data_IF_719301276114
#
_entry.id   IF_719301276114
#
_cell.length_a   1.000
_cell.length_b   1.000
_cell.length_c   1.000
_cell.angle_alpha   90.00
_cell.angle_beta   90.00
_cell.angle_gamma   90.00
#
_symmetry.space_group_name_H-M   'P 1'
#
loop_
_entity.id
_entity.type
_entity.pdbx_description
1 polymer ?
#
# COMPACT_ATOMS: atom_id res chain seq x y z
N UNK A 1 4.34 -15.92 -1.97
CA UNK A 1 3.97 -14.66 -1.06
C UNK A 1 4.73 -14.90 0.46
N UNK A 2 3.86 -15.65 0.98
CA UNK A 2 3.87 -16.54 2.37
C UNK A 2 5.61 -16.39 2.64
N UNK A 3 5.71 -17.31 2.02
CA UNK A 3 7.15 -18.36 2.06
C UNK A 3 8.33 -17.05 1.19
N UNK A 4 8.21 -16.35 0.78
CA UNK A 4 9.42 -15.01 0.73
C UNK A 4 9.40 -13.96 2.45
N UNK A 5 7.80 -13.79 2.39
CA UNK A 5 7.84 -13.21 3.66
C UNK A 5 8.65 -14.15 4.92
N UNK A 6 8.61 -15.53 5.17
CA UNK A 6 9.16 -16.15 5.80
C UNK A 6 10.80 -16.37 6.07
N UNK A 7 10.91 -16.10 4.97
CA UNK A 7 12.72 -16.22 4.60
C UNK A 7 12.64 -14.43 5.12
N UNK A 8 13.61 -14.57 6.18
CA UNK A 8 14.77 -13.95 7.18
C UNK A 8 15.32 -13.00 6.22
N UNK A 9 16.10 -13.68 5.22
CA UNK A 9 17.60 -13.46 4.42
C UNK A 9 17.18 -12.36 3.17
N UNK A 10 16.04 -12.72 2.77
CA UNK A 10 15.71 -11.83 1.35
C UNK A 10 15.55 -10.35 2.28
N UNK A 11 16.18 -9.74 2.23
CA UNK A 11 16.26 -8.03 2.54
C UNK A 11 16.30 -6.80 1.51
N UNK A 12 16.31 -7.33 0.40
CA UNK A 12 16.73 -6.72 -1.16
C UNK A 12 15.70 -5.47 -1.12
N UNK A 13 14.35 -5.95 -0.44
CA UNK A 13 13.45 -4.39 -0.52
C UNK A 13 13.13 -4.17 0.64
N UNK A 14 13.81 -4.60 1.55
CA UNK A 14 13.40 -4.13 3.07
C UNK A 14 13.59 -2.40 3.30
N UNK A 15 15.16 -1.97 2.76
CA UNK A 15 15.08 -0.46 2.66
C UNK A 15 14.38 0.16 2.09
N UNK A 16 13.44 0.08 0.80
CA UNK A 16 12.44 0.34 0.48
C UNK A 16 10.71 0.36 0.85
N UNK A 17 10.60 -0.78 1.55
CA UNK A 17 9.34 -0.98 2.06
C UNK A 17 9.29 -0.93 3.33
N UNK A 18 10.07 -1.13 3.90
CA UNK A 18 9.59 -1.41 5.42
C UNK A 18 11.29 -1.44 6.45
N UNK A 19 11.60 -0.25 6.18
CA UNK A 19 12.89 0.09 6.39
C UNK A 19 13.33 0.19 8.16
N UNK A 20 12.53 0.28 9.26
CA UNK A 20 12.43 0.38 10.32
C UNK A 20 11.55 -0.69 10.94
N UNK A 21 10.67 -2.08 9.94
CA UNK A 21 10.26 -2.95 10.91
C UNK A 21 10.76 -4.13 10.74
N UNK A 22 11.08 -4.94 11.61
CA UNK A 22 11.66 -6.53 11.05
C UNK A 22 10.63 -7.14 10.48
N UNK A 23 11.36 -7.94 9.74
CA UNK A 23 10.70 -8.69 8.57
C UNK A 23 9.81 -9.40 9.23
N UNK A 24 9.80 -10.15 10.31
CA UNK A 24 9.20 -11.14 11.27
C UNK A 24 8.21 -10.55 11.87
N UNK A 25 8.22 -9.38 12.24
CA UNK A 25 6.92 -8.72 12.45
C UNK A 25 5.79 -7.80 11.65
N UNK A 26 6.15 -8.32 10.38
CA UNK A 26 5.17 -7.86 9.39
C UNK A 26 4.13 -8.64 9.21
N UNK A 27 3.97 -9.43 9.23
CA UNK A 27 2.53 -10.58 9.88
C UNK A 27 1.85 -9.88 11.21
N UNK A 28 2.73 -10.06 11.93
CA UNK A 28 2.05 -9.51 13.87
C UNK A 28 1.77 -8.59 13.74
N UNK A 29 1.97 -7.30 12.90
CA UNK A 29 1.84 -5.57 12.45
C UNK A 29 0.57 -5.65 11.40
N UNK A 30 -0.12 -6.65 11.10
CA UNK A 30 -1.10 -6.62 9.65
C UNK A 30 -0.81 -6.25 8.44
N UNK A 31 0.54 -5.67 7.97
CA UNK A 31 0.96 -5.63 6.32
C UNK A 31 0.51 -6.33 5.94
N UNK A 32 1.01 -8.24 6.59
CA UNK A 32 0.99 -9.20 5.33
C UNK A 32 -0.15 -9.92 6.37
N UNK A 33 -1.25 -10.91 4.96
CA UNK A 33 -2.18 -11.33 5.68
C UNK A 33 -1.76 -12.66 4.97
N UNK A 34 -1.59 -13.37 6.26
CA UNK A 34 -1.73 -15.28 5.54
C UNK A 34 -3.00 -15.62 5.09
N UNK A 35 -3.83 -14.86 4.71
CA UNK A 35 -5.18 -14.90 4.01
C UNK A 35 -5.47 -13.19 3.87
N UNK A 36 -5.33 -12.87 2.46
CA UNK A 36 -5.34 -12.02 1.73
C UNK A 36 -6.77 -11.78 1.34
N UNK A 37 -7.55 -10.58 1.60
CA UNK A 37 -8.91 -9.98 0.99
C UNK A 37 -8.75 -10.19 -0.61
N UNK A 38 -7.56 -9.61 -1.12
CA UNK A 38 -6.97 -9.45 -2.19
C UNK A 38 -7.36 -11.02 -3.28
N UNK A 39 -7.04 -12.50 -2.45
CA UNK A 39 -6.97 -13.41 -3.18
C UNK A 39 -8.98 -13.53 -3.30
N UNK A 40 -9.86 -12.92 -2.66
CA UNK A 40 -11.14 -12.91 -3.21
C UNK A 40 -11.53 -12.07 -4.49
N UNK A 41 -10.85 -11.48 -4.74
CA UNK A 41 -11.26 -10.82 -6.23
C UNK A 41 -12.44 -9.54 -5.54
N UNK A 42 -12.28 -9.47 -4.46
CA UNK A 42 -12.88 -7.93 -4.28
C UNK A 42 -12.29 -6.96 -3.32
N UNK A 43 -11.11 -7.18 -3.35
CA UNK A 43 -9.98 -6.00 -2.62
C UNK A 43 -9.37 -5.37 -3.78
N UNK A 44 -8.89 -3.92 -3.48
CA UNK A 44 -7.73 -3.48 -4.70
C UNK A 44 -7.24 -2.31 -3.79
N UNK A 45 -5.86 -2.33 -4.77
CA UNK A 45 -5.00 -1.10 -3.54
C UNK A 45 -4.68 -0.45 -4.86
N UNK A 46 -4.92 1.17 -4.63
CA UNK A 46 -4.72 2.19 -5.62
C UNK A 46 -4.50 3.54 -4.96
N UNK A 47 -4.55 4.47 -5.46
CA UNK A 47 -3.84 5.95 -5.27
C UNK A 47 -4.68 6.87 -6.52
N UNK A 48 -4.43 8.35 -5.92
CA UNK A 48 -4.53 9.50 -7.05
C UNK A 48 -3.63 10.03 -8.07
N UNK A 49 -4.08 10.18 -8.98
CA UNK A 49 -3.26 10.89 -9.88
C UNK A 49 -4.01 11.72 -10.69
N UNK A 50 -3.41 13.06 -10.65
CA UNK A 50 -3.76 14.45 -11.73
C UNK A 50 -4.35 13.70 -13.09
N UNK A 51 -4.79 13.59 -13.18
CA UNK A 51 -5.37 13.32 -15.03
C UNK A 51 -4.23 13.90 -16.04
N UNK A 52 -3.97 13.22 -16.85
CA UNK A 52 -2.99 14.03 -17.61
C UNK A 52 -1.25 14.21 -17.20
N UNK A 53 -1.12 13.40 -15.73
CA UNK A 53 0.03 13.66 -15.54
C UNK A 53 0.89 12.32 -16.28
N UNK A 54 2.10 11.72 -16.05
CA UNK A 54 2.44 10.87 -17.04
C UNK A 54 3.70 10.40 -15.68
N UNK A 55 3.30 8.66 -15.56
CA UNK A 55 4.63 7.87 -14.88
C UNK A 55 5.60 8.46 -15.18
N UNK A 56 6.90 8.55 -14.06
CA UNK A 56 8.43 8.45 -14.41
C UNK A 56 8.72 7.35 -15.04
N UNK A 57 9.51 7.34 -16.30
CA UNK A 57 10.64 5.88 -16.27
C UNK A 57 11.61 5.62 -15.48
N UNK A 58 11.52 5.16 -14.65
CA UNK A 58 13.05 4.93 -14.29
C UNK A 58 13.23 3.47 -13.56
N UNK A 59 14.87 3.32 -13.75
CA UNK A 59 14.88 1.74 -13.41
C UNK A 59 14.56 1.63 -11.67
N UNK A 60 13.36 0.68 -11.30
CA UNK A 60 13.33 0.75 -9.90
C UNK A 60 14.84 0.01 -8.78
N UNK A 61 15.38 -0.75 -9.69
CA UNK A 61 16.71 -0.98 -8.67
C UNK A 61 17.74 0.36 -8.59
N UNK A 62 17.82 1.44 -9.72
CA UNK A 62 18.97 2.24 -9.81
C UNK A 62 19.00 2.87 -8.50
N UNK A 63 18.39 3.07 -7.18
CA UNK A 63 18.31 3.69 -5.97
C UNK A 63 17.81 2.82 -5.27
N UNK A 64 18.18 3.13 -3.53
CA UNK A 64 17.68 2.83 -2.79
C UNK A 64 16.86 3.45 -2.17
N UNK A 65 15.44 3.86 -2.91
CA UNK A 65 14.46 4.46 -2.07
C UNK A 65 14.04 4.58 -1.13
N UNK A 66 13.26 4.96 0.27
CA UNK A 66 12.68 4.98 1.72
C UNK A 66 11.03 5.40 1.41
N UNK A 67 10.44 4.49 1.38
CA UNK A 67 8.85 4.80 1.37
C UNK A 67 8.44 5.88 2.29
N UNK A 68 9.36 5.87 3.21
CA UNK A 68 8.58 7.09 4.49
C UNK A 68 9.25 8.47 4.25
N UNK A 69 9.99 8.66 2.99
CA UNK A 69 10.60 10.45 2.73
C UNK A 69 10.01 10.92 2.51
N UNK A 70 10.10 12.33 2.17
CA UNK A 70 9.23 13.53 1.66
C UNK A 70 9.21 12.82 -0.22
N UNK A 71 8.33 13.42 -0.97
CA UNK A 71 7.77 12.44 -2.01
C UNK A 71 9.18 13.06 -3.27
N UNK A 72 9.81 13.94 -3.41
CA UNK A 72 10.90 14.10 -3.79
C UNK A 72 11.94 13.00 -3.77
N UNK A 73 12.00 12.93 -2.38
CA UNK A 73 13.39 11.54 -2.30
C UNK A 73 12.84 10.03 -2.12
N UNK A 74 11.41 9.90 -2.88
CA UNK A 74 10.83 8.49 -2.79
C UNK A 74 10.79 8.17 -3.95
N UNK A 75 10.94 6.37 -4.44
CA UNK A 75 10.37 6.17 -5.52
C UNK A 75 9.48 6.92 -6.27
N UNK A 76 9.94 7.71 -7.91
CA UNK A 76 9.34 8.99 -8.41
C UNK A 76 8.31 7.73 -9.32
N UNK A 77 7.01 8.38 -8.89
CA UNK A 77 5.82 7.93 -9.18
C UNK A 77 4.78 9.61 -9.49
N UNK A 78 4.01 9.13 -10.19
CA UNK A 78 3.20 10.23 -10.61
C UNK A 78 1.74 10.34 -9.46
N UNK A 79 1.98 9.52 -8.53
CA UNK A 79 1.12 9.97 -7.28
C UNK A 79 0.26 11.07 -6.76
N UNK A 80 -0.19 11.49 -6.23
CA UNK A 80 -0.69 12.29 -5.13
C UNK A 80 0.46 12.36 -3.99
N UNK A 81 0.76 13.56 -3.12
CA UNK A 81 1.32 13.21 -2.34
C UNK A 81 0.47 12.66 -1.35
N UNK A 82 0.86 11.36 -0.96
CA UNK A 82 0.00 10.73 0.56
C UNK A 82 1.12 10.44 2.25
N UNK A 83 1.62 10.84 1.74
CA UNK A 83 2.53 10.69 3.19
C UNK A 83 3.51 9.91 3.22
N UNK A 84 3.21 8.44 2.71
CA UNK A 84 4.18 7.34 2.21
C UNK A 84 4.05 7.32 0.99
N UNK A 85 5.14 6.11 0.20
CA UNK A 85 4.46 5.64 -0.97
C UNK A 85 3.93 4.75 -0.39
N UNK A 86 3.63 4.08 -2.01
CA UNK A 86 2.60 3.09 -1.80
C UNK A 86 3.81 1.43 -1.15
N UNK A 87 3.00 0.86 -0.69
CA UNK A 87 3.33 -0.70 0.08
C UNK A 87 4.26 0.04 0.90
N UNK A 88 4.33 1.41 1.92
CA UNK A 88 5.35 1.58 2.80
C UNK A 88 4.68 0.40 3.97
N UNK A 89 5.31 -0.74 4.55
CA UNK A 89 4.81 -1.13 6.02
C UNK A 89 5.72 -0.54 6.94
N UNK A 90 5.27 0.66 7.70
CA UNK A 90 5.62 1.34 8.38
C UNK A 90 3.99 1.95 9.00
N UNK A 91 4.03 2.43 9.78
CA UNK A 91 2.91 2.94 10.35
C UNK A 91 2.81 4.57 10.03
N UNK A 92 3.21 5.14 9.63
CA UNK A 92 3.15 6.40 8.82
C UNK A 92 2.19 5.83 7.67
N UNK A 93 1.83 4.68 7.37
CA UNK A 93 0.79 4.22 5.81
C UNK A 93 -0.53 4.01 6.65
N UNK A 94 -0.75 3.94 8.02
CA UNK A 94 -2.01 4.00 8.62
C UNK A 94 -2.84 4.99 8.17
N UNK A 95 -4.37 4.85 7.57
CA UNK A 95 -4.79 6.03 7.17
C UNK A 95 -5.36 7.28 7.65
N UNK A 96 -5.44 7.58 9.33
CA UNK A 96 -5.71 8.71 9.59
C UNK A 96 -4.09 8.78 11.00
N UNK A 97 -3.49 8.24 10.36
CA UNK A 97 -1.81 8.64 11.25
C UNK A 97 -1.62 10.24 11.38
N UNK A 98 -1.72 10.66 12.59
CA UNK A 98 -1.04 12.52 12.25
C UNK A 98 -0.23 13.00 12.22
N UNK A 99 1.26 11.85 11.86
CA UNK A 99 2.50 12.47 11.88
C UNK A 99 2.80 13.09 10.32
N UNK A 100 1.73 12.97 9.53
CA UNK A 100 2.16 13.03 7.87
C UNK A 100 1.33 14.87 7.88
N UNK A 101 2.13 14.87 6.46
CA UNK A 101 1.95 16.37 6.19
C UNK A 101 0.39 16.56 6.47
N UNK A 102 -0.34 17.60 5.88
CA UNK A 102 -1.54 18.21 5.93
C UNK A 102 -2.14 17.94 4.53
N UNK A 103 -1.15 18.18 3.43
CA UNK A 103 -1.78 17.24 2.06
C UNK A 103 -2.17 16.28 2.23
N UNK A 104 -0.92 15.38 2.84
CA UNK A 104 -1.44 14.40 2.68
C UNK A 104 -2.26 14.01 3.77
N UNK A 105 -2.77 14.30 4.34
CA UNK A 105 -4.05 14.11 5.14
C UNK A 105 -5.29 13.91 4.05
N UNK A 106 -5.48 15.60 3.62
CA UNK A 106 -6.60 15.75 2.40
C UNK A 106 -6.48 14.61 1.51
N UNK A 107 -5.60 14.55 0.89
CA UNK A 107 -5.48 13.22 -0.09
C UNK A 107 -5.94 12.16 -0.10
N UNK A 108 -5.65 11.70 1.29
CA UNK A 108 -6.13 10.35 1.96
C UNK A 108 -7.46 10.62 2.41
N UNK A 109 -7.72 11.26 3.10
CA UNK A 109 -9.63 11.24 3.39
C UNK A 109 -10.13 11.83 1.45
N UNK A 110 -9.40 12.19 0.73
CA UNK A 110 -9.97 12.35 -0.75
C UNK A 110 -10.56 10.78 -1.23
N UNK A 111 -9.33 10.12 -1.35
CA UNK A 111 -9.28 8.98 -1.64
C UNK A 111 -10.61 8.19 -1.13
N UNK A 112 -10.44 8.03 0.38
CA UNK A 112 -11.13 7.50 1.39
C UNK A 112 -12.71 7.42 1.09
N UNK A 113 -13.29 9.37 1.05
CA UNK A 113 -14.35 9.32 0.46
C UNK A 113 -15.14 8.79 -0.50
N UNK A 114 -14.06 8.65 -1.92
CA UNK A 114 -14.63 8.51 -3.21
C UNK A 114 -15.02 7.15 -3.02
N UNK A 115 -13.80 6.02 -2.51
CA UNK A 115 -14.06 4.88 -1.98
C UNK A 115 -15.13 4.51 -1.58
N UNK A 116 -15.24 5.03 -0.50
CA UNK A 116 -16.49 4.67 0.85
C UNK A 116 -17.98 5.11 -0.15
N UNK A 117 -17.47 6.16 -1.21
CA UNK A 117 -19.21 6.27 -1.67
C UNK A 117 -19.47 5.34 -2.59
N UNK A 118 -18.54 4.74 -3.68
CA UNK A 118 -18.11 3.84 -3.94
C UNK A 118 -18.58 1.86 -3.56
N UNK A 119 -18.50 2.22 -2.37
CA UNK A 119 -19.42 1.02 -1.60
C UNK A 119 -18.13 0.38 -1.13
N UNK A 120 -16.47 0.75 -1.36
CA UNK A 120 -15.52 -0.02 -0.68
C UNK A 120 -15.22 0.51 0.68
N UNK A 121 -14.79 -0.31 1.97
CA UNK A 121 -14.18 -0.14 3.22
C UNK A 121 -12.48 -0.14 3.02
N UNK A 122 -12.40 1.21 3.76
CA UNK A 122 -10.63 1.19 3.97
C UNK A 122 -10.30 0.10 5.10
N UNK A 123 -9.20 -0.48 4.46
CA UNK A 123 -8.15 -0.82 5.82
C UNK A 123 -7.47 0.01 6.39
N UNK A 124 -7.32 0.20 7.97
CA UNK A 124 -6.72 1.40 8.58
C UNK A 124 -5.52 1.22 8.49
N UNK A 125 -4.81 0.12 8.54
CA UNK A 125 -3.58 0.30 8.44
C UNK A 125 -2.74 0.63 6.50
N UNK A 126 -3.65 0.49 6.04
CA UNK A 126 -2.81 1.12 4.57
C UNK A 126 -3.90 2.09 4.14
N UNK A 127 -3.07 3.62 3.74
CA UNK A 127 -4.28 4.25 2.90
C UNK A 127 -4.44 3.68 1.58
N UNK A 128 -3.76 3.26 1.09
CA UNK A 128 -4.57 2.30 -0.51
C UNK A 128 -5.15 1.01 -0.44
N UNK A 129 -5.27 0.73 0.90
CA UNK A 129 -5.92 -0.68 0.72
C UNK A 129 -7.94 -0.50 1.19
N UNK A 130 -8.63 -0.99 0.23
CA UNK A 130 -9.94 -1.21 0.10
C UNK A 130 -10.82 -2.33 -0.26
N UNK A 131 -11.47 -2.85 0.53
CA UNK A 131 -12.49 -4.39 -0.12
C UNK A 131 -13.87 -3.29 0.00
N UNK A 132 -14.36 -4.31 -1.18
CA UNK A 132 -15.34 -3.69 -1.92
C UNK A 132 -16.56 -4.49 -0.39
N UNK A 133 -17.92 -3.66 -0.23
CA UNK A 133 -18.88 -4.00 1.11
C UNK A 133 -19.46 -5.98 0.69
N UNK A 134 -19.77 -5.33 -0.58
CA UNK A 134 -20.88 -6.33 -0.91
C UNK A 134 -19.71 -7.22 -1.20
N UNK A 135 -19.14 -8.41 -0.88
CA UNK A 135 -18.27 -8.88 -1.61
C UNK A 135 -18.71 -10.36 -1.94
N UNK A 136 -18.87 -10.70 -3.66
CA UNK A 136 -19.88 -11.95 -4.28
C UNK A 136 -18.85 -13.41 -3.55
N UNK A 137 -17.59 -12.87 -2.98
CA UNK A 137 -17.50 -14.24 -2.66
C UNK A 137 -15.98 -14.14 -1.35
N UNK A 138 -17.05 -13.76 0.05
CA UNK A 138 -16.28 -13.41 0.78
C UNK A 138 -15.69 -14.49 1.84
N UNK A 139 -15.66 -15.72 1.13
CA UNK A 139 -15.47 -16.98 1.89
C UNK A 139 -14.40 -18.03 1.25
N UNK A 140 -14.06 -17.18 -0.47
CA UNK A 140 -13.78 -17.83 -1.56
C UNK A 140 -12.42 -17.33 -1.88
N UNK A 141 -11.17 -17.79 -1.80
CA UNK A 141 -9.57 -17.87 -1.93
C UNK A 141 -9.49 -18.39 -3.42
N UNK A 142 -9.39 -17.43 -4.40
CA UNK A 142 -8.72 -18.05 -5.48
C UNK A 142 -7.54 -17.76 -5.87
N UNK A 143 -7.27 -18.45 -6.42
CA UNK A 143 -5.27 -19.50 -6.52
C UNK A 143 -5.34 -19.77 -8.11
N UNK A 144 -5.63 -19.08 -9.26
CA UNK A 144 -5.33 -18.53 -10.56
C UNK A 144 -4.69 -17.64 -10.95
N UNK A 145 -4.02 -17.85 -11.76
CA UNK A 145 -2.26 -16.93 -12.79
C UNK A 145 -3.86 -15.90 -13.17
N UNK A 146 -2.96 -14.93 -12.67
CA UNK A 146 -3.32 -13.36 -13.42
C UNK A 146 -3.17 -13.20 -14.38
N UNK A 147 -3.96 -13.14 -16.03
CA UNK A 147 -3.52 -12.61 -17.12
C UNK A 147 -3.33 -11.46 -17.68
#
# INVERSE_FOLDING_TARGET
FVSWAADSDDVLQQQRFYPTVPKGELFSQGYIAERSGHSRGSTVDLTLVTIGSQQPQVDPLANRYDCRQPKPLRYPDNSLEMGTGYDCFDALSHTDNEQISERAKQNRQLLRSIMEAAGFSNYPQEWWHYTLDSEPYPDRYFDFPIQ
#
